data_IF_750948054899
#
_entry.id   IF_750948054899
#
_cell.length_a   1.000
_cell.length_b   1.000
_cell.length_c   1.000
_cell.angle_alpha   90.00
_cell.angle_beta   90.00
_cell.angle_gamma   90.00
#
_symmetry.space_group_name_H-M   'P 1'
#
loop_
_entity.id
_entity.type
_entity.pdbx_description
1 polymer ?
#
# COMPACT_ATOMS: atom_id res chain seq x y z
N UNK A 1 -19.71 13.41 -20.42
CA UNK A 1 -20.93 13.10 -19.21
C UNK A 1 -20.11 13.69 -17.59
N UNK A 2 -20.62 13.81 -16.82
CA UNK A 2 -20.32 14.27 -15.35
C UNK A 2 -19.88 12.81 -14.69
N UNK A 3 -18.48 12.62 -14.26
CA UNK A 3 -18.28 11.55 -13.44
C UNK A 3 -17.49 11.84 -12.16
N UNK A 4 -17.09 11.29 -11.00
CA UNK A 4 -16.33 10.95 -10.10
C UNK A 4 -15.55 9.88 -9.70
N UNK A 5 -14.36 10.17 -9.55
CA UNK A 5 -13.43 8.93 -8.88
C UNK A 5 -12.95 9.29 -7.08
N UNK A 6 -13.15 7.93 -6.62
CA UNK A 6 -12.62 7.42 -5.69
C UNK A 6 -11.04 7.10 -5.53
N UNK A 7 -10.29 7.96 -5.21
CA UNK A 7 -8.54 7.21 -4.82
C UNK A 7 -8.74 6.89 -3.73
N UNK A 8 -8.11 6.28 -2.62
CA UNK A 8 -8.49 5.18 -1.36
C UNK A 8 -7.09 5.04 -1.22
N UNK A 9 -6.33 5.68 -0.23
CA UNK A 9 -5.16 5.11 0.33
C UNK A 9 -5.57 4.51 1.66
N UNK A 10 -5.68 2.96 1.88
CA UNK A 10 -6.16 2.48 3.08
C UNK A 10 -5.39 2.12 4.10
N UNK A 11 -3.65 2.63 3.46
CA UNK A 11 -2.82 2.88 4.75
C UNK A 11 -3.00 4.03 5.93
N UNK A 12 -3.18 4.63 4.89
CA UNK A 12 -3.29 6.20 5.20
C UNK A 12 -4.64 6.96 6.30
N UNK A 13 -5.36 6.12 5.44
CA UNK A 13 -7.00 6.32 5.45
C UNK A 13 -7.66 7.49 5.10
N UNK A 14 -7.03 7.87 3.63
CA UNK A 14 -7.06 9.19 3.32
C UNK A 14 -7.55 8.55 1.88
N UNK A 15 -8.97 9.73 1.52
CA UNK A 15 -9.12 9.60 0.63
C UNK A 15 -9.48 11.01 -0.78
N UNK A 16 -9.08 10.77 -1.62
CA UNK A 16 -9.17 12.14 -2.37
C UNK A 16 -10.48 11.60 -3.51
N UNK A 17 -11.62 12.68 -3.73
CA UNK A 17 -12.62 12.31 -4.69
C UNK A 17 -12.35 13.51 -5.30
N UNK A 18 -12.22 12.79 -6.80
CA UNK A 18 -12.52 13.89 -8.42
C UNK A 18 -13.83 14.30 -8.86
N UNK A 19 -13.58 15.29 -9.16
CA UNK A 19 -15.09 15.15 -9.91
C UNK A 19 -14.43 15.48 -10.95
N UNK A 20 -15.35 15.88 -12.39
CA UNK A 20 -14.65 16.13 -13.95
C UNK A 20 -15.85 15.22 -14.99
N UNK A 21 -15.53 15.12 -15.70
CA UNK A 21 -16.06 14.61 -16.79
C UNK A 21 -15.74 13.18 -17.72
N UNK A 22 -16.12 12.43 -17.70
CA UNK A 22 -15.51 11.53 -18.33
C UNK A 22 -16.07 10.95 -19.58
N UNK A 23 -15.04 10.47 -20.48
CA UNK A 23 -15.28 9.99 -22.28
C UNK A 23 -14.59 8.65 -22.40
N UNK A 24 -15.30 7.57 -23.20
CA UNK A 24 -14.21 6.89 -23.59
C UNK A 24 -13.80 7.20 -25.06
N UNK A 25 -12.62 6.59 -25.13
CA UNK A 25 -11.98 7.20 -26.34
C UNK A 25 -11.75 5.31 -27.09
N UNK A 26 -12.02 5.15 -28.05
CA UNK A 26 -11.85 4.12 -28.86
C UNK A 26 -10.94 4.32 -30.14
N UNK A 27 -10.60 3.07 -30.71
CA UNK A 27 -10.12 2.94 -32.11
C UNK A 27 -8.78 4.20 -31.98
N UNK A 28 -8.11 4.38 -31.28
CA UNK A 28 -7.07 4.98 -31.21
C UNK A 28 -5.91 4.60 -30.33
N UNK A 29 -5.09 4.03 -31.35
CA UNK A 29 -4.10 3.23 -31.09
C UNK A 29 -2.55 3.49 -30.50
N UNK A 30 -2.52 4.74 -30.52
CA UNK A 30 -1.45 5.71 -30.10
C UNK A 30 -1.59 5.95 -28.83
N UNK A 31 -2.91 6.33 -28.38
CA UNK A 31 -3.20 6.94 -27.47
C UNK A 31 -3.24 5.57 -25.84
N UNK A 32 -3.57 4.15 -26.93
CA UNK A 32 -3.90 3.25 -25.99
C UNK A 32 -2.20 2.30 -25.77
N UNK A 33 -1.69 2.92 -26.54
CA UNK A 33 0.20 2.14 -26.53
C UNK A 33 0.99 2.92 -25.74
N UNK A 34 0.41 4.45 -25.35
CA UNK A 34 1.05 5.35 -24.74
C UNK A 34 0.57 5.20 -23.28
N UNK A 35 -0.91 4.40 -22.97
CA UNK A 35 -1.11 4.20 -21.25
C UNK A 35 -1.10 2.89 -21.14
N UNK A 36 -0.39 2.31 -22.15
CA UNK A 36 -0.12 0.79 -21.33
C UNK A 36 0.87 0.60 -21.04
N UNK A 37 0.95 -0.04 -19.70
CA UNK A 37 2.32 -0.21 -19.54
C UNK A 37 3.49 -1.42 -20.07
N UNK A 38 4.51 -0.63 -19.94
CA UNK A 38 5.58 -1.70 -20.91
C UNK A 38 5.31 -2.80 -20.05
N UNK A 39 5.51 -3.80 -20.83
CA UNK A 39 5.98 -5.19 -20.64
C UNK A 39 4.10 -6.20 -19.74
N UNK A 40 3.20 -5.54 -19.78
CA UNK A 40 1.97 -5.98 -19.68
C UNK A 40 1.14 -6.65 -20.55
N UNK A 41 0.65 -7.81 -20.87
CA UNK A 41 0.43 -8.51 -21.72
C UNK A 41 -0.87 -8.04 -21.83
N UNK A 42 -1.46 -7.88 -21.27
CA UNK A 42 -3.22 -7.44 -21.59
C UNK A 42 -3.25 -6.78 -23.07
N UNK A 43 -4.28 -7.07 -23.42
CA UNK A 43 -4.52 -6.47 -24.59
C UNK A 43 -5.86 -5.07 -24.65
N UNK A 44 -5.32 -3.52 -24.46
CA UNK A 44 -6.15 -2.65 -24.47
C UNK A 44 -7.25 -2.76 -25.41
N UNK A 45 -8.47 -2.59 -24.44
CA UNK A 45 -9.62 -2.13 -25.53
C UNK A 45 -10.31 -0.61 -25.72
N UNK A 46 -10.17 -0.20 -24.32
CA UNK A 46 -10.80 1.56 -24.73
C UNK A 46 -9.78 2.13 -23.47
N UNK A 47 -9.72 3.53 -23.96
CA UNK A 47 -9.39 4.48 -22.68
C UNK A 47 -10.71 5.38 -21.95
N UNK A 48 -10.17 5.22 -21.05
CA UNK A 48 -11.70 6.70 -20.32
C UNK A 48 -10.73 7.40 -19.77
N UNK A 49 -10.68 8.87 -20.75
CA UNK A 49 -10.40 10.27 -20.53
C UNK A 49 -11.12 11.06 -19.00
N UNK A 50 -10.53 10.99 -18.16
CA UNK A 50 -10.98 11.66 -17.37
C UNK A 50 -10.68 13.12 -17.26
N UNK A 51 -11.56 14.38 -17.07
CA UNK A 51 -11.08 15.80 -17.41
C UNK A 51 -11.50 16.20 -16.33
N UNK A 52 -10.37 16.39 -15.13
CA UNK A 52 -10.85 16.61 -13.82
C UNK A 52 -11.08 18.33 -13.81
N UNK A 53 -12.74 18.72 -12.91
CA UNK A 53 -12.91 20.09 -12.79
C UNK A 53 -12.85 20.26 -11.17
N UNK A 54 -12.48 19.77 -10.18
CA UNK A 54 -12.59 19.86 -9.29
C UNK A 54 -11.63 18.42 -8.09
N UNK A 55 -11.24 18.94 -6.63
CA UNK A 55 -11.10 17.70 -6.34
C UNK A 55 -10.85 18.09 -4.52
N UNK A 56 -10.97 17.13 -3.99
CA UNK A 56 -11.01 17.50 -2.63
C UNK A 56 -10.44 16.17 -1.44
N UNK A 57 -9.89 16.08 -0.71
CA UNK A 57 -9.82 15.09 0.73
C UNK A 57 -10.51 14.76 1.54
N UNK A 58 -11.35 13.67 0.98
CA UNK A 58 -12.50 13.55 1.85
C UNK A 58 -12.12 13.16 3.60
N UNK A 59 -13.45 13.13 4.50
CA UNK A 59 -13.00 12.80 5.73
C UNK A 59 -12.93 11.36 5.65
N UNK A 60 -12.05 10.82 6.48
CA UNK A 60 -11.21 9.31 6.63
C UNK A 60 -11.98 8.24 7.43
N UNK A 61 -13.20 9.09 7.94
CA UNK A 61 -14.24 7.79 8.69
C UNK A 61 -14.87 7.10 8.32
N UNK A 62 -15.04 5.79 8.61
CA UNK A 62 -15.29 4.78 7.78
C UNK A 62 -13.97 3.55 6.88
N UNK A 63 -12.91 4.49 6.62
CA UNK A 63 -11.94 3.70 5.99
C UNK A 63 -11.39 2.73 7.33
N UNK A 64 -11.15 1.59 6.36
CA UNK A 64 -10.88 0.12 7.00
C UNK A 64 -9.30 0.89 7.18
N UNK A 65 -8.23 0.34 8.18
CA UNK A 65 -6.85 0.02 7.94
C UNK A 65 -6.47 -1.39 7.10
N UNK A 66 -5.69 -0.98 5.97
CA UNK A 66 -5.58 -2.38 5.14
C UNK A 66 -3.41 -1.76 4.92
N UNK A 67 -3.04 -2.84 5.63
CA UNK A 67 -1.45 -3.25 4.63
C UNK A 67 -1.36 -4.21 3.70
N UNK A 68 -0.48 -3.88 2.91
CA UNK A 68 0.22 -4.98 2.14
C UNK A 68 0.44 -6.43 3.04
N UNK A 69 0.28 -7.34 2.79
CA UNK A 69 0.89 -8.84 3.07
C UNK A 69 2.22 -8.73 3.19
N UNK A 70 3.27 -7.99 2.20
CA UNK A 70 4.52 -7.66 2.58
C UNK A 70 5.27 -6.59 3.64
N UNK A 71 4.98 -5.82 3.21
CA UNK A 71 5.05 -5.21 4.64
C UNK A 71 4.60 -5.19 6.13
N UNK A 72 3.60 -6.31 6.24
CA UNK A 72 3.50 -6.82 7.27
C UNK A 72 4.61 -7.73 7.70
N UNK A 73 4.53 -8.79 6.64
CA UNK A 73 5.69 -9.94 7.01
C UNK A 73 7.13 -9.00 7.08
N UNK A 74 7.65 -8.13 6.17
CA UNK A 74 8.75 -7.04 6.74
C UNK A 74 8.92 -7.07 8.46
N UNK A 75 7.54 -6.33 8.71
CA UNK A 75 7.70 -5.91 9.90
C UNK A 75 8.04 -7.20 10.87
N UNK A 76 7.24 -7.85 10.97
CA UNK A 76 7.14 -9.42 11.31
C UNK A 76 8.79 -10.06 11.42
N UNK A 77 9.39 -9.95 10.61
CA UNK A 77 10.25 -10.89 10.58
C UNK A 77 11.33 -10.03 11.31
N UNK A 78 11.54 -8.45 11.48
CA UNK A 78 12.40 -7.38 12.11
C UNK A 78 11.99 -7.83 13.36
N UNK A 79 11.07 -7.57 13.81
CA UNK A 79 10.68 -7.96 15.29
C UNK A 79 11.09 -9.51 15.93
N UNK A 80 10.93 -10.34 14.67
CA UNK A 80 11.37 -11.98 15.33
C UNK A 80 12.97 -11.67 15.57
N UNK A 81 13.67 -10.92 14.54
CA UNK A 81 15.09 -10.90 14.89
C UNK A 81 15.43 -10.32 16.03
N UNK A 82 14.45 -9.30 16.47
CA UNK A 82 14.96 -8.36 17.72
C UNK A 82 14.83 -9.27 19.11
N UNK A 83 13.16 -10.23 18.75
CA UNK A 83 12.95 -11.44 20.06
C UNK A 83 14.23 -12.45 20.11
N UNK A 84 14.95 -12.80 19.01
CA UNK A 84 15.90 -13.91 19.20
C UNK A 84 17.39 -13.02 19.77
N UNK A 85 17.74 -12.40 19.14
CA UNK A 85 18.81 -11.39 20.07
C UNK A 85 18.27 -11.30 21.80
N UNK A 86 17.48 -11.17 22.28
CA UNK A 86 16.85 -10.81 23.34
C UNK A 86 16.83 -11.80 24.08
N UNK A 87 16.42 -13.10 23.68
CA UNK A 87 16.15 -14.13 24.09
C UNK A 87 17.78 -14.75 24.62
N UNK A 88 18.77 -14.67 23.53
CA UNK A 88 20.12 -15.11 23.48
C UNK A 88 20.80 -14.23 24.80
N UNK A 89 20.29 -12.82 24.96
CA UNK A 89 21.35 -11.91 26.14
C UNK A 89 20.46 -12.31 26.91
N UNK A 90 19.65 -12.99 27.26
CA UNK A 90 18.54 -12.95 28.22
C UNK A 90 19.31 -14.45 29.14
N UNK A 91 19.30 -15.15 27.97
CA UNK A 91 19.93 -16.77 28.53
C UNK A 91 21.63 -16.77 28.95
N UNK A 92 22.10 -16.23 28.21
CA UNK A 92 23.52 -15.58 28.41
C UNK A 92 23.50 -14.86 29.77
N UNK A 93 22.78 -13.89 30.09
CA UNK A 93 22.68 -13.28 31.89
C UNK A 93 21.98 -14.22 32.71
N UNK A 94 21.20 -15.15 32.57
CA UNK A 94 20.62 -16.13 33.86
C UNK A 94 21.98 -17.04 33.78
N UNK A 95 22.54 -17.47 32.87
CA UNK A 95 23.59 -18.48 32.94
C UNK A 95 24.53 -18.17 33.76
N UNK A 96 25.17 -16.60 34.08
CA UNK A 96 26.10 -15.86 34.70
C UNK A 96 25.78 -15.56 35.80
N UNK A 97 24.33 -15.25 36.30
CA UNK A 97 24.01 -14.88 37.38
C UNK A 97 23.55 -16.36 38.24
N UNK A 98 23.75 -17.74 37.66
CA UNK A 98 23.55 -18.92 38.37
C UNK A 98 24.67 -19.21 38.64
N UNK A 99 26.20 -18.49 37.56
CA UNK A 99 27.28 -19.20 38.29
C UNK A 99 27.91 -18.11 39.54
N UNK A 100 27.59 -17.30 39.59
CA UNK A 100 27.77 -15.88 40.70
C UNK A 100 26.98 -16.39 42.02
N UNK A 101 26.13 -16.80 42.18
CA UNK A 101 25.06 -17.48 43.35
C UNK A 101 25.63 -19.07 44.07
N UNK A 102 26.89 -19.48 43.39
CA UNK A 102 27.31 -20.89 43.49
C UNK A 102 28.55 -20.90 44.38
N UNK A 103 29.26 -19.71 44.38
CA UNK A 103 30.59 -19.46 45.66
C UNK A 103 30.20 -18.96 46.29
#
# INVERSE_FOLDING_TARGET
PRAFLFLIDYMHRQRIKLWGTARVVENDAELMAKLMPQDYRARPEQVVLFTVSAWDANCPQHIPQRFEAADVAAALGERDKRIERLEQEIARLRGNSGAAAGE
#
